data_IF_179704678095
#
_entry.id   IF_179704678095
#
_cell.length_a   1.000
_cell.length_b   1.000
_cell.length_c   1.000
_cell.angle_alpha   90.00
_cell.angle_beta   90.00
_cell.angle_gamma   90.00
#
_symmetry.space_group_name_H-M   'P 1'
#
loop_
_entity.id
_entity.type
_entity.pdbx_description
1 polymer ?
#
# COMPACT_ATOMS: atom_id res chain seq x y z
N UNK A 1 -5.72 1.60 -15.47
CA UNK A 1 -6.34 1.36 -13.78
C UNK A 1 -5.31 2.20 -12.69
N UNK A 2 -5.23 3.03 -11.61
CA UNK A 2 -4.36 3.22 -11.09
C UNK A 2 -4.49 2.10 -9.84
N UNK A 3 -3.12 2.02 -9.84
CA UNK A 3 -2.47 1.45 -8.55
C UNK A 3 -2.62 1.66 -7.41
N UNK A 4 -2.88 1.11 -5.88
CA UNK A 4 -2.51 2.21 -4.96
C UNK A 4 -1.70 0.48 -3.94
N UNK A 5 -0.73 1.06 -3.25
CA UNK A 5 -0.42 0.65 -2.21
C UNK A 5 -0.91 0.82 -1.18
N UNK A 6 -1.41 -0.22 -0.23
CA UNK A 6 -2.14 -0.20 1.19
C UNK A 6 -1.01 -0.43 2.18
N UNK A 7 -0.81 0.05 3.18
CA UNK A 7 0.22 -0.22 4.33
C UNK A 7 -0.59 -0.24 5.47
N UNK A 8 -0.75 -1.40 6.15
CA UNK A 8 -1.27 -1.12 7.50
C UNK A 8 -0.12 -1.57 8.73
N UNK A 9 0.62 -0.55 9.00
CA UNK A 9 1.27 -1.06 10.34
C UNK A 9 1.08 -1.17 11.61
N UNK A 10 1.23 -2.78 11.69
CA UNK A 10 1.25 -3.44 13.10
C UNK A 10 1.36 -2.78 14.32
N UNK A 11 2.90 -1.96 14.17
CA UNK A 11 3.23 -1.26 15.22
C UNK A 11 3.16 0.37 14.81
N UNK A 12 2.34 0.99 15.51
CA UNK A 12 2.41 2.38 15.23
C UNK A 12 3.36 3.41 15.53
N UNK A 13 3.41 4.30 15.12
CA UNK A 13 4.71 5.37 14.89
C UNK A 13 4.36 6.26 16.24
N UNK A 14 5.36 6.69 17.01
CA UNK A 14 5.14 7.21 18.19
C UNK A 14 4.58 8.71 18.39
N UNK A 15 3.44 8.71 19.00
CA UNK A 15 2.71 10.31 18.85
C UNK A 15 1.82 10.36 17.48
N UNK A 16 1.20 9.00 16.97
CA UNK A 16 0.62 8.92 16.14
C UNK A 16 -0.52 7.73 16.28
N UNK A 17 -1.57 8.81 15.92
CA UNK A 17 -2.98 7.67 15.56
C UNK A 17 -2.58 6.37 14.46
N UNK A 18 -3.11 4.98 15.24
CA UNK A 18 -3.27 3.97 14.16
C UNK A 18 -4.24 4.15 12.69
N UNK A 19 -3.60 4.02 11.91
CA UNK A 19 -4.34 4.46 10.64
C UNK A 19 -3.57 3.67 8.97
N UNK A 20 -4.30 3.18 8.15
CA UNK A 20 -4.12 3.07 6.93
C UNK A 20 -3.67 3.82 5.95
N UNK A 21 -2.49 3.33 5.42
CA UNK A 21 -1.72 4.52 4.92
C UNK A 21 -1.72 4.19 3.17
N UNK A 22 -2.23 4.46 2.06
CA UNK A 22 -1.88 4.34 0.68
C UNK A 22 -1.17 5.41 -0.06
N UNK A 23 -0.42 4.79 -0.94
CA UNK A 23 0.27 5.17 -1.65
C UNK A 23 -0.17 4.66 -3.19
N UNK A 24 0.83 5.67 -4.07
CA UNK A 24 0.49 5.38 -5.38
C UNK A 24 1.67 4.48 -5.86
N UNK A 25 2.53 4.08 -5.53
CA UNK A 25 3.65 3.46 -5.51
C UNK A 25 4.40 2.50 -4.44
N UNK A 26 5.71 1.53 -4.41
CA UNK A 26 6.38 1.16 -3.46
C UNK A 26 7.07 2.20 -3.22
N UNK A 27 7.97 2.84 -4.44
CA UNK A 27 8.21 3.81 -3.64
C UNK A 27 8.23 5.07 -2.73
N UNK A 28 7.23 5.38 -3.37
CA UNK A 28 6.25 6.43 -2.26
C UNK A 28 5.76 6.30 -0.81
N UNK A 29 5.99 4.75 -0.29
CA UNK A 29 6.18 4.28 0.69
C UNK A 29 7.15 4.83 1.39
N UNK A 30 8.42 4.71 0.57
CA UNK A 30 10.24 4.64 1.57
C UNK A 30 9.94 6.10 1.31
N UNK A 31 9.50 7.30 1.07
CA UNK A 31 9.34 8.58 1.19
C UNK A 31 8.94 9.00 2.51
N UNK A 32 8.22 8.32 3.40
CA UNK A 32 7.17 8.54 4.58
C UNK A 32 7.43 7.35 5.21
N UNK A 33 7.89 6.31 5.19
CA UNK A 33 8.32 5.43 6.03
C UNK A 33 9.95 4.78 5.86
N UNK A 34 10.49 4.43 6.70
CA UNK A 34 11.53 3.92 7.01
C UNK A 34 11.59 2.16 6.91
N UNK A 35 12.69 1.37 6.04
CA UNK A 35 12.72 0.17 6.43
C UNK A 35 12.19 -0.36 7.56
N UNK A 36 12.90 -0.01 8.89
CA UNK A 36 12.72 -0.39 10.33
C UNK A 36 11.00 -0.36 10.78
N UNK A 37 10.38 0.65 10.10
CA UNK A 37 9.08 0.59 10.14
C UNK A 37 7.97 -0.63 9.50
N UNK A 38 8.43 -0.22 8.20
CA UNK A 38 7.76 -1.12 7.30
C UNK A 38 8.01 -2.78 7.49
N UNK A 39 9.36 -3.03 8.21
CA UNK A 39 9.72 -4.34 8.59
C UNK A 39 10.82 -4.99 7.51
N UNK A 40 10.85 -4.27 5.99
CA UNK A 40 11.72 -4.58 4.51
C UNK A 40 12.25 -3.62 3.78
N UNK A 41 13.38 -3.89 3.37
CA UNK A 41 13.98 -2.81 2.02
C UNK A 41 12.81 -2.59 1.16
N UNK A 42 12.79 -1.41 0.54
CA UNK A 42 12.54 -1.67 -0.82
C UNK A 42 12.48 -2.09 -1.71
N UNK A 43 14.29 -2.79 -1.89
CA UNK A 43 14.98 -3.32 -2.88
C UNK A 43 13.58 -5.07 -2.69
N UNK A 44 13.42 -5.77 -1.83
CA UNK A 44 12.47 -6.60 -1.36
C UNK A 44 11.53 -6.61 -1.65
N UNK A 45 11.05 -5.32 -1.27
CA UNK A 45 9.51 -5.06 -1.66
C UNK A 45 9.10 -5.00 -2.84
N UNK A 46 9.76 -4.53 -3.54
CA UNK A 46 9.46 -4.13 -5.00
C UNK A 46 9.16 -5.84 -5.94
N UNK A 47 10.08 -6.93 -5.31
CA UNK A 47 10.48 -8.43 -5.67
C UNK A 47 9.79 -9.23 -5.34
N UNK A 48 8.99 -8.62 -3.85
CA UNK A 48 8.20 -10.12 -3.33
C UNK A 48 6.94 -10.42 -3.85
N UNK A 49 6.42 -10.55 -4.77
CA UNK A 49 5.28 -10.61 -5.71
C UNK A 49 4.02 -9.89 -5.07
N UNK A 50 4.07 -8.58 -4.81
CA UNK A 50 2.83 -8.04 -5.10
C UNK A 50 2.42 -7.38 -6.19
N UNK A 51 2.41 -7.86 -7.23
CA UNK A 51 2.10 -7.97 -8.66
C UNK A 51 0.60 -8.72 -8.58
N UNK A 52 -0.52 -8.60 -8.70
CA UNK A 52 -1.96 -9.25 -9.35
C UNK A 52 -2.66 -9.30 -8.36
N UNK A 53 -2.65 -7.85 -7.68
CA UNK A 53 -3.24 -8.00 -6.15
C UNK A 53 -2.49 -8.58 -4.73
N UNK A 54 -1.05 -8.82 -5.16
CA UNK A 54 -0.25 -9.64 -3.95
C UNK A 54 -0.38 -8.63 -2.50
N UNK A 55 -0.48 -10.02 -1.69
CA UNK A 55 -0.01 -9.35 -0.10
C UNK A 55 0.67 -9.95 0.46
N UNK A 56 1.74 -8.86 1.14
CA UNK A 56 3.10 -9.03 1.85
C UNK A 56 2.65 -9.01 3.50
N UNK A 57 2.94 -9.74 4.73
CA UNK A 57 3.08 -9.65 5.72
C UNK A 57 4.57 -9.60 6.38
N UNK A 58 4.91 -8.55 7.18
CA UNK A 58 6.12 -8.96 7.80
C UNK A 58 5.50 -8.32 9.11
N UNK A 59 6.99 -8.41 10.08
CA UNK A 59 6.57 -8.93 12.02
C UNK A 59 6.12 -7.06 12.35
N UNK A 60 6.00 -6.13 10.94
CA UNK A 60 5.83 -4.41 11.66
C UNK A 60 4.87 -4.01 10.60
N UNK A 61 4.74 -4.80 9.44
CA UNK A 61 3.23 -3.64 8.66
C UNK A 61 2.47 -5.39 7.30
N UNK A 62 1.23 -4.94 7.27
CA UNK A 62 1.17 -5.57 6.02
C UNK A 62 0.86 -4.59 4.96
N UNK A 63 1.11 -5.41 3.99
CA UNK A 63 1.20 -4.14 2.46
C UNK A 63 0.69 -5.15 1.13
N UNK A 64 -0.37 -4.31 0.64
CA UNK A 64 -0.85 -4.96 -0.14
C UNK A 64 -0.84 -4.01 -1.77
N UNK A 65 -0.91 -4.50 -2.36
CA UNK A 65 -0.98 -3.72 -3.84
C UNK A 65 -2.41 -4.17 -4.31
N UNK A 66 -3.42 -3.32 -4.44
CA UNK A 66 -4.72 -2.86 -5.07
C UNK A 66 -5.02 -2.53 -6.44
N UNK A 67 -6.57 -2.44 -6.46
CA UNK A 67 -6.52 -0.97 -7.81
C UNK A 67 -7.62 -0.15 -7.13
N UNK A 68 -7.47 0.89 -7.34
CA UNK A 68 -8.71 1.95 -7.69
C UNK A 68 -9.70 2.11 -8.23
N UNK A 69 -10.69 1.73 -7.64
CA UNK A 69 -12.22 1.79 -7.93
C UNK A 69 -12.46 3.21 -8.70
N UNK A 70 -12.60 3.37 -9.63
CA UNK A 70 -13.24 4.90 -9.87
C UNK A 70 -14.66 4.57 -10.01
N UNK A 71 -15.57 5.75 -9.69
CA UNK A 71 -16.76 5.71 -10.97
C UNK A 71 -17.00 6.98 -11.52
N UNK A 72 -16.12 6.38 -12.56
CA UNK A 72 -16.12 7.56 -14.47
C UNK A 72 -17.07 7.86 -14.18
N UNK A 73 -17.15 9.13 -14.65
CA UNK A 73 -17.84 10.39 -15.49
C UNK A 73 -18.50 10.10 -16.46
N UNK A 74 -18.87 8.66 -17.10
CA UNK A 74 -18.70 7.95 -18.45
C UNK A 74 -19.00 6.47 -18.44
N UNK A 75 -20.38 6.23 -17.97
CA UNK A 75 -21.07 5.29 -18.43
C UNK A 75 -22.50 5.30 -17.87
N UNK A 76 -23.72 6.39 -18.38
CA UNK A 76 -24.72 6.23 -18.46
C UNK A 76 -25.00 4.63 -17.82
N UNK A 77 -25.35 4.23 -17.40
CA UNK A 77 -26.33 3.01 -16.95
C UNK A 77 -27.36 3.57 -17.81
N UNK A 78 -27.70 2.74 -19.15
CA UNK A 78 -29.04 3.17 -19.73
C UNK A 78 -29.70 1.59 -19.34
N UNK A 79 -30.76 1.62 -18.55
CA UNK A 79 -31.78 0.27 -18.11
C UNK A 79 -32.14 -0.27 -19.51
#
# INVERSE_FOLDING_TARGET
MAKVIHVHLLHGIEGTKQKDWYFSSISAVYTVFTSKQVGVTRNYLLHAGLSGNGTIVTKRAVIKQSTLISGGSGTMYKD
#
